data_IF_360495065328
#
_entry.id   IF_360495065328
#
_cell.length_a   1.000
_cell.length_b   1.000
_cell.length_c   1.000
_cell.angle_alpha   90.00
_cell.angle_beta   90.00
_cell.angle_gamma   90.00
#
_symmetry.space_group_name_H-M   'P 1'
#
loop_
_entity.id
_entity.type
_entity.pdbx_description
1 polymer ?
#
# COMPACT_ATOMS: atom_id res chain seq x y z
N UNK A 1 2.03 30.11 -11.60
CA UNK A 1 1.30 29.25 -11.57
C UNK A 1 2.72 27.93 -11.23
N UNK A 2 3.40 27.58 -10.60
CA UNK A 2 4.46 26.97 -10.24
C UNK A 2 3.62 25.75 -9.85
N UNK A 3 3.73 24.69 -10.45
CA UNK A 3 2.97 23.21 -10.08
C UNK A 3 4.42 22.96 -8.91
N UNK A 4 4.79 22.76 -7.49
CA UNK A 4 5.75 22.03 -6.80
C UNK A 4 5.38 20.65 -6.76
N UNK A 5 5.83 19.81 -7.43
CA UNK A 5 5.97 18.71 -7.69
C UNK A 5 7.24 18.21 -6.83
N UNK A 6 7.77 17.84 -5.56
CA UNK A 6 8.55 17.44 -5.13
C UNK A 6 9.04 15.99 -5.56
N UNK A 7 10.38 16.54 -6.08
CA UNK A 7 11.10 15.43 -6.74
C UNK A 7 11.02 13.99 -5.81
N UNK A 8 10.97 12.97 -6.78
CA UNK A 8 11.92 11.84 -6.05
C UNK A 8 12.95 11.64 -5.65
N UNK A 9 13.55 12.00 -4.79
CA UNK A 9 14.70 11.06 -4.20
C UNK A 9 15.38 11.65 -2.91
N UNK A 10 14.79 10.55 -1.74
CA UNK A 10 15.50 10.06 -0.40
C UNK A 10 15.30 8.60 -0.20
N UNK A 11 16.71 8.68 -0.67
CA UNK A 11 17.79 7.10 -0.92
C UNK A 11 18.70 6.89 0.68
N UNK A 12 18.06 6.65 1.51
CA UNK A 12 18.17 6.24 3.31
C UNK A 12 19.47 5.12 3.03
N UNK A 13 21.00 5.66 3.52
CA UNK A 13 21.95 5.20 3.20
C UNK A 13 21.63 3.71 4.23
N UNK A 14 20.54 3.46 5.04
CA UNK A 14 19.86 2.15 5.97
C UNK A 14 19.60 1.09 5.25
N UNK A 15 21.08 0.11 5.34
CA UNK A 15 20.78 -1.33 4.93
C UNK A 15 19.94 -2.26 5.97
N UNK A 16 18.68 -1.85 6.03
CA UNK A 16 18.07 -2.42 7.00
C UNK A 16 16.41 -2.89 6.24
N UNK A 17 16.47 -3.69 4.88
CA UNK A 17 15.42 -4.10 4.93
C UNK A 17 13.51 -3.41 4.66
N UNK A 18 13.43 -2.14 4.95
CA UNK A 18 12.22 -1.43 4.76
C UNK A 18 12.24 -0.21 3.96
N UNK A 19 13.14 0.23 3.49
CA UNK A 19 13.06 1.39 2.32
C UNK A 19 12.32 0.86 0.88
N UNK A 20 12.61 0.05 0.67
CA UNK A 20 12.10 -0.49 -0.76
C UNK A 20 10.25 -0.34 -1.34
N UNK A 21 9.72 -0.27 -0.31
CA UNK A 21 8.21 -0.47 -0.12
C UNK A 21 7.54 1.17 0.31
N UNK A 22 7.11 1.95 0.02
CA UNK A 22 6.12 2.59 0.45
C UNK A 22 4.71 2.51 1.18
N UNK A 23 4.57 2.95 2.51
CA UNK A 23 3.22 2.75 2.44
C UNK A 23 1.93 2.89 1.53
N UNK A 24 2.53 4.31 0.77
CA UNK A 24 2.17 4.86 0.13
C UNK A 24 1.49 4.36 -1.75
N UNK A 25 2.56 3.34 -1.89
CA UNK A 25 2.39 2.17 -2.95
C UNK A 25 1.50 1.07 -2.93
N UNK A 26 1.16 0.86 -1.48
CA UNK A 26 0.30 0.01 -1.51
C UNK A 26 -1.22 0.09 -1.60
N UNK A 27 -1.65 1.59 -1.38
CA UNK A 27 -2.35 2.60 -1.48
C UNK A 27 -2.86 2.77 -2.66
N UNK A 28 -1.67 2.86 -3.56
CA UNK A 28 -1.79 3.18 -5.13
C UNK A 28 -1.96 2.30 -5.82
N UNK A 29 -1.67 1.00 -5.37
CA UNK A 29 -1.98 -0.59 -5.88
C UNK A 29 -3.18 -0.98 -5.60
N UNK A 30 -3.98 -0.50 -4.76
CA UNK A 30 -5.08 -0.65 -4.40
C UNK A 30 -5.37 0.66 -5.51
N UNK A 31 -6.10 1.56 -5.59
CA UNK A 31 -5.98 2.19 -6.34
C UNK A 31 -6.66 2.11 -8.08
N UNK A 32 -5.29 1.27 -8.26
CA UNK A 32 -5.25 0.96 -9.66
C UNK A 32 -6.06 -0.36 -9.62
N UNK A 33 -6.29 -1.06 -8.51
CA UNK A 33 -7.34 -2.56 -8.82
C UNK A 33 -8.42 -2.11 -8.84
N UNK A 34 -8.72 -0.60 -8.85
CA UNK A 34 -10.22 -0.48 -8.32
C UNK A 34 -11.34 0.53 -7.33
N UNK A 35 -9.99 0.19 -6.13
CA UNK A 35 -9.89 1.08 -4.89
C UNK A 35 -10.35 -0.36 -3.80
N UNK A 36 -10.00 -1.19 -4.56
CA UNK A 36 -10.55 -2.75 -3.31
C UNK A 36 -9.74 -3.74 -4.20
N UNK A 37 -8.86 -4.78 -3.36
CA UNK A 37 -7.98 -5.70 -3.43
C UNK A 37 -7.72 -6.97 -2.71
N UNK A 38 -7.41 -8.10 -2.63
CA UNK A 38 -6.77 -9.03 -2.35
C UNK A 38 -5.29 -8.63 -1.57
N UNK A 39 -4.79 -9.33 -0.36
CA UNK A 39 -3.28 -8.84 -0.49
C UNK A 39 -2.38 -9.87 -1.57
N UNK A 40 -2.58 -10.66 -2.39
CA UNK A 40 -2.24 -11.06 -3.37
C UNK A 40 -2.34 -9.99 -4.53
N UNK A 41 -3.27 -9.44 -4.78
CA UNK A 41 -2.97 -8.49 -5.91
C UNK A 41 -2.33 -7.61 -5.59
N UNK A 42 -2.58 -6.92 -4.32
CA UNK A 42 -1.50 -5.91 -3.93
C UNK A 42 -0.11 -6.38 -3.97
N UNK A 43 -0.03 -7.70 -3.93
CA UNK A 43 1.23 -7.95 -3.56
C UNK A 43 1.94 -7.99 -5.26
N UNK A 44 0.92 -8.53 -5.92
CA UNK A 44 1.66 -8.39 -7.27
C UNK A 44 1.96 -7.39 -8.05
N UNK A 45 0.66 -6.24 -7.82
CA UNK A 45 0.69 -5.06 -8.36
C UNK A 45 2.21 -4.11 -7.89
N UNK A 46 2.30 -4.36 -6.35
CA UNK A 46 4.30 -3.51 -5.44
C UNK A 46 5.22 -4.35 -6.25
N UNK A 47 4.62 -5.58 -6.79
CA UNK A 47 6.16 -6.57 -7.00
C UNK A 47 6.83 -7.12 -5.73
N UNK A 48 5.46 -6.86 -4.65
CA UNK A 48 6.86 -7.72 -3.35
C UNK A 48 6.18 -8.53 -2.57
N UNK A 49 6.47 -9.82 -1.73
CA UNK A 49 6.13 -10.88 -0.74
C UNK A 49 5.03 -10.43 -0.24
N UNK A 50 4.01 -11.95 -0.71
CA UNK A 50 2.45 -11.44 0.32
C UNK A 50 2.91 -11.06 1.69
N UNK A 51 3.96 -11.82 2.62
CA UNK A 51 3.89 -12.10 3.45
C UNK A 51 4.62 -10.45 4.46
N UNK A 52 4.98 -9.38 2.99
CA UNK A 52 5.57 -8.31 3.20
C UNK A 52 3.97 -7.11 3.25
N UNK A 53 3.11 -7.37 1.94
CA UNK A 53 2.20 -6.75 1.78
C UNK A 53 1.02 -7.12 3.05
N UNK A 54 0.51 -7.86 3.30
CA UNK A 54 0.20 -8.42 4.76
C UNK A 54 0.15 -7.45 6.36
N UNK A 55 2.14 -7.41 6.06
CA UNK A 55 2.11 -6.49 7.47
C UNK A 55 1.74 -4.99 6.49
N UNK A 56 2.51 -4.90 5.86
CA UNK A 56 2.24 -3.18 5.44
C UNK A 56 0.80 -2.53 5.46
N UNK A 57 -0.21 -3.53 5.10
CA UNK A 57 -1.74 -3.42 4.48
C UNK A 57 -2.32 -3.54 6.51
N UNK A 58 -1.53 -4.28 6.88
CA UNK A 58 -2.07 -4.19 8.03
C UNK A 58 -1.81 -3.21 9.12
N UNK A 59 -0.78 -2.59 8.49
CA UNK A 59 -0.06 -1.20 9.63
C UNK A 59 -0.92 0.17 8.86
N UNK A 60 -0.93 -0.19 7.44
CA UNK A 60 -2.37 0.80 6.85
C UNK A 60 -3.36 1.11 7.52
N UNK A 61 -3.99 -0.04 7.52
CA UNK A 61 -5.24 -0.50 8.30
C UNK A 61 -5.34 0.00 10.08
N UNK A 62 -4.17 -0.25 10.55
CA UNK A 62 -3.50 0.23 11.84
C UNK A 62 -4.09 1.90 12.43
N UNK A 63 -3.48 2.65 10.93
CA UNK A 63 -3.32 3.73 11.08
C UNK A 63 -4.43 4.41 10.55
N UNK A 64 -5.50 3.85 10.03
CA UNK A 64 -7.09 4.46 9.46
C UNK A 64 -6.70 4.54 7.97
N UNK A 65 -5.51 4.44 7.20
CA UNK A 65 -5.64 4.88 5.68
C UNK A 65 -6.15 4.30 4.70
N UNK A 66 -6.31 2.67 5.46
CA UNK A 66 -7.11 1.89 3.91
C UNK A 66 -8.41 0.87 5.41
N UNK A 67 -9.09 0.87 4.60
CA UNK A 67 -10.09 -0.22 5.63
C UNK A 67 -10.05 -1.88 5.39
N UNK A 68 -10.38 -2.67 5.94
CA UNK A 68 -9.74 -4.43 5.55
C UNK A 68 -11.63 -5.25 6.30
N UNK A 69 -11.79 -5.90 5.23
CA UNK A 69 -13.13 -6.84 5.46
C UNK A 69 -12.59 -7.95 5.43
N UNK A 70 -12.64 -9.03 5.94
CA UNK A 70 -13.08 -10.18 5.80
C UNK A 70 -14.16 -10.38 4.52
N UNK A 71 -13.77 -11.35 3.95
CA UNK A 71 -14.30 -11.82 2.26
C UNK A 71 -14.03 -13.60 2.21
N UNK A 72 -14.71 -14.35 2.62
CA UNK A 72 -14.59 -15.36 2.41
C UNK A 72 -13.54 -16.32 3.68
N UNK A 73 -12.06 -16.89 2.50
CA UNK A 73 -10.84 -16.91 3.62
C UNK A 73 -10.43 -15.93 2.99
N UNK A 74 -10.27 -14.49 2.45
CA UNK A 74 -9.37 -13.87 2.22
C UNK A 74 -9.90 -12.22 2.75
N UNK A 75 -8.71 -11.55 3.47
CA UNK A 75 -9.06 -10.49 3.87
C UNK A 75 -8.84 -9.52 2.16
N UNK A 76 -9.91 -8.96 2.19
CA UNK A 76 -10.48 -7.83 1.32
C UNK A 76 -9.89 -6.44 1.80
N UNK A 77 -8.91 -5.82 1.28
CA UNK A 77 -8.48 -4.50 1.51
C UNK A 77 -8.98 -3.01 0.62
N UNK A 78 -9.27 -2.02 1.07
CA UNK A 78 -10.18 -1.31 0.66
C UNK A 78 -9.24 -0.08 0.68
N UNK A 79 -9.61 0.92 -0.08
CA UNK A 79 -8.96 2.72 0.47
C UNK A 79 -10.50 3.68 0.69
N UNK A 80 -10.23 4.09 1.58
CA UNK A 80 -11.82 4.73 1.89
C UNK A 80 -11.56 5.74 0.68
N UNK A 81 -12.83 6.01 -0.34
CA UNK A 81 -12.83 7.03 -0.93
C UNK A 81 -13.30 8.15 -0.48
N UNK A 82 -11.72 8.92 0.27
CA UNK A 82 -11.90 10.23 1.08
C UNK A 82 -12.94 11.10 0.03
N UNK A 83 -14.13 11.25 0.41
CA UNK A 83 -14.78 12.93 0.24
C UNK A 83 -13.93 14.05 0.77
#
# INVERSE_FOLDING_TARGET
MAEDKPSKDDRDDAGKFSEQYDPADFVDALHRLGGEGSTKEVADEVGCSRRTATYRLSALRDDGRIGGREVGRSMLWVVPDGE
#
